data_IF_288786206430
#
_entry.id   IF_288786206430
#
_cell.length_a   1.000
_cell.length_b   1.000
_cell.length_c   1.000
_cell.angle_alpha   90.00
_cell.angle_beta   90.00
_cell.angle_gamma   90.00
#
_symmetry.space_group_name_H-M   'P 1'
#
loop_
_entity.id
_entity.type
_entity.pdbx_description
1 polymer ?
#
# COMPACT_ATOMS: atom_id res chain seq x y z
N UNK A 1 -18.22 -14.99 15.28
CA UNK A 1 -17.09 -15.88 14.84
C UNK A 1 -15.90 -14.41 14.79
N UNK A 2 -14.50 -15.51 15.20
CA UNK A 2 -13.25 -14.48 14.69
C UNK A 2 -13.35 -14.52 13.10
N UNK A 3 -13.22 -13.22 12.88
CA UNK A 3 -12.51 -12.68 11.52
C UNK A 3 -11.20 -13.07 11.33
N UNK A 4 -10.52 -13.23 9.90
CA UNK A 4 -9.56 -13.31 9.18
C UNK A 4 -8.38 -12.70 10.16
N UNK A 5 -9.38 -11.48 10.17
CA UNK A 5 -8.15 -10.27 11.11
C UNK A 5 -8.44 -10.06 12.47
N UNK A 6 -8.79 -11.17 13.07
CA UNK A 6 -8.56 -11.18 14.61
C UNK A 6 -7.61 -12.55 15.22
N UNK A 7 -7.10 -13.52 13.61
CA UNK A 7 -5.79 -14.26 14.05
C UNK A 7 -4.54 -13.54 13.28
N UNK A 8 -4.65 -12.58 12.59
CA UNK A 8 -3.64 -11.86 12.26
C UNK A 8 -2.80 -10.89 13.35
N UNK A 9 -2.34 -10.93 13.73
CA UNK A 9 -1.52 -10.50 15.02
C UNK A 9 -1.07 -8.61 14.26
N UNK A 10 -1.88 -7.71 13.89
CA UNK A 10 -1.85 -6.47 13.74
C UNK A 10 -1.32 -5.76 14.72
N UNK A 11 -0.13 -4.88 14.53
CA UNK A 11 0.43 -3.93 15.91
C UNK A 11 -0.71 -2.90 15.28
N UNK A 12 -0.97 -2.47 16.07
CA UNK A 12 -2.68 -1.22 15.90
C UNK A 12 -1.67 0.17 15.08
N UNK A 13 -0.38 0.34 15.51
CA UNK A 13 0.97 1.59 15.01
C UNK A 13 1.82 1.10 14.12
N UNK A 14 1.52 -0.10 13.03
CA UNK A 14 1.82 -0.84 12.01
C UNK A 14 1.12 -0.89 11.05
N UNK A 15 1.65 0.06 9.74
CA UNK A 15 1.06 -0.60 8.21
C UNK A 15 2.15 -0.89 7.42
N UNK A 16 1.48 -1.55 6.22
CA UNK A 16 2.84 -1.83 5.58
C UNK A 16 2.90 -1.00 4.77
N UNK A 17 4.32 -0.93 4.14
CA UNK A 17 5.32 0.64 3.66
C UNK A 17 4.70 0.77 2.04
N UNK A 18 4.43 -0.49 1.56
CA UNK A 18 4.20 -0.13 -0.01
C UNK A 18 2.33 -1.53 0.06
N UNK A 19 1.68 -0.84 -0.59
CA UNK A 19 0.52 -1.44 -0.86
C UNK A 19 0.73 -2.20 -2.34
N UNK A 20 0.50 -3.59 -2.56
CA UNK A 20 0.60 -4.25 -4.31
C UNK A 20 0.73 -3.03 -5.07
N UNK A 21 -0.71 -2.07 -5.15
CA UNK A 21 -0.81 -1.11 -6.12
C UNK A 21 -0.03 0.01 -5.86
N UNK A 22 0.60 0.67 -4.93
CA UNK A 22 1.73 1.24 -5.12
C UNK A 22 3.06 0.49 -5.84
N UNK A 23 3.27 -0.89 -5.06
CA UNK A 23 4.50 -1.23 -6.12
C UNK A 23 4.88 -1.50 -7.05
N UNK A 24 3.29 -1.85 -7.46
CA UNK A 24 3.06 -1.90 -9.56
C UNK A 24 2.85 -0.61 -9.75
N UNK A 25 2.44 1.05 -9.01
CA UNK A 25 2.93 2.28 -9.51
C UNK A 25 4.27 2.22 -10.09
N UNK A 26 4.85 1.86 -9.19
CA UNK A 26 6.17 1.80 -8.95
C UNK A 26 6.83 1.55 -10.01
N UNK A 27 6.58 0.30 -10.32
CA UNK A 27 7.35 -0.66 -11.58
C UNK A 27 6.61 0.06 -12.72
N UNK A 28 5.72 0.63 -12.92
CA UNK A 28 5.13 1.19 -14.08
C UNK A 28 5.79 2.68 -14.21
N UNK A 29 5.91 3.26 -13.19
CA UNK A 29 6.72 5.04 -13.35
C UNK A 29 8.63 4.30 -13.86
N UNK A 30 8.63 3.92 -12.71
CA UNK A 30 10.47 3.29 -13.10
C UNK A 30 10.41 2.57 -14.72
N UNK A 31 9.36 2.21 -15.41
CA UNK A 31 9.89 1.87 -16.66
C UNK A 31 9.61 3.13 -17.16
N UNK A 32 8.78 3.56 -17.42
CA UNK A 32 8.27 4.98 -17.85
C UNK A 32 9.86 6.29 -18.14
N UNK A 33 10.15 5.91 -17.19
CA UNK A 33 11.04 6.80 -16.61
C UNK A 33 12.55 6.10 -17.29
N UNK A 34 12.91 4.77 -17.56
CA UNK A 34 13.80 4.39 -18.27
C UNK A 34 13.56 4.62 -19.75
N UNK A 35 12.10 4.93 -20.16
CA UNK A 35 12.00 4.76 -21.88
C UNK A 35 11.79 3.39 -22.48
N UNK A 36 11.17 2.58 -21.48
CA UNK A 36 11.18 1.44 -22.12
C UNK A 36 9.79 0.90 -22.22
N UNK A 37 9.75 0.07 -23.49
CA UNK A 37 8.62 -0.56 -24.02
C UNK A 37 8.24 -1.89 -23.22
N UNK A 38 6.69 -2.21 -22.78
CA UNK A 38 6.57 -3.73 -22.22
C UNK A 38 7.90 -4.97 -23.04
N UNK A 39 8.11 -4.80 -24.05
CA UNK A 39 8.76 -5.60 -24.71
C UNK A 39 9.81 -5.81 -24.27
N UNK A 40 10.54 -4.75 -24.13
CA UNK A 40 11.85 -4.55 -23.86
C UNK A 40 12.13 -4.46 -22.10
N UNK A 41 11.13 -4.19 -21.29
CA UNK A 41 11.19 -4.49 -20.27
C UNK A 41 10.96 -5.96 -19.52
N UNK A 42 9.84 -6.95 -20.42
CA UNK A 42 10.05 -8.14 -20.14
C UNK A 42 10.86 -9.24 -20.62
N UNK A 43 11.46 -8.30 -21.93
CA UNK A 43 12.49 -9.41 -22.49
C UNK A 43 13.33 -9.84 -21.63
N UNK A 44 14.27 -7.95 -21.00
CA UNK A 44 15.04 -8.27 -20.09
C UNK A 44 15.36 -9.09 -18.60
N UNK A 45 13.93 -9.54 -18.25
CA UNK A 45 13.62 -10.64 -17.19
C UNK A 45 13.20 -11.90 -17.69
N UNK A 46 13.05 -12.13 -19.12
CA UNK A 46 12.42 -13.14 -20.09
C UNK A 46 11.07 -13.77 -19.32
N UNK A 47 10.22 -12.76 -18.90
CA UNK A 47 9.12 -13.12 -18.74
C UNK A 47 7.96 -12.83 -20.18
N UNK A 48 6.80 -13.33 -20.41
CA UNK A 48 6.13 -12.69 -21.54
C UNK A 48 5.35 -11.14 -20.66
N UNK A 49 5.44 -10.65 -21.90
CA UNK A 49 4.72 -9.46 -22.00
C UNK A 49 3.69 -9.24 -21.14
N UNK A 50 2.05 -9.89 -21.62
CA UNK A 50 1.18 -10.33 -20.43
C UNK A 50 1.14 -10.37 -19.10
N UNK A 51 2.31 -11.10 -18.87
CA UNK A 51 2.65 -11.56 -17.29
C UNK A 51 3.27 -9.89 -17.14
N UNK A 52 4.38 -9.40 -17.41
CA UNK A 52 4.49 -7.91 -16.93
C UNK A 52 3.86 -6.74 -16.91
N UNK A 53 2.76 -6.96 -17.84
CA UNK A 53 1.51 -6.07 -17.95
C UNK A 53 0.42 -6.55 -16.53
N UNK A 54 0.69 -7.77 -16.48
CA UNK A 54 -0.39 -7.94 -15.09
C UNK A 54 0.33 -7.51 -13.72
N UNK A 55 1.21 -7.55 -13.85
CA UNK A 55 2.35 -6.47 -12.93
C UNK A 55 1.93 -4.95 -12.07
N UNK A 56 2.19 -4.30 -13.46
CA UNK A 56 1.79 -2.79 -13.46
C UNK A 56 0.80 -2.72 -13.24
N UNK A 57 -0.08 -3.38 -13.86
CA UNK A 57 -1.86 -3.50 -13.35
C UNK A 57 -2.62 -3.66 -12.40
N UNK A 58 -1.15 -4.20 -11.12
CA UNK A 58 -1.70 -5.23 -10.03
C UNK A 58 -2.91 -6.10 -9.98
N UNK A 59 -3.21 -6.82 -11.12
CA UNK A 59 -4.59 -7.86 -11.37
C UNK A 59 -3.79 -8.96 -11.00
N UNK A 60 -2.84 -9.31 -10.64
CA UNK A 60 -2.55 -10.64 -10.28
C UNK A 60 -2.21 -10.65 -8.43
N UNK A 61 -1.99 -11.76 -7.84
CA UNK A 61 -1.32 -11.69 -6.14
C UNK A 61 0.12 -12.11 -6.52
N UNK A 62 0.44 -11.08 -5.85
CA UNK A 62 2.15 -10.73 -5.98
C UNK A 62 2.49 -12.85 -4.77
N UNK A 63 3.55 -13.11 -5.31
CA UNK A 63 4.08 -13.80 -4.96
C UNK A 63 5.62 -13.63 -4.91
N UNK A 64 6.27 -14.93 -4.17
CA UNK A 64 8.17 -14.60 -3.71
C UNK A 64 8.95 -13.92 -5.23
N UNK A 65 8.43 -15.55 -6.49
CA UNK A 65 8.92 -14.65 -7.74
C UNK A 65 8.53 -13.60 -8.41
N UNK A 66 7.59 -12.89 -8.28
CA UNK A 66 7.01 -11.54 -8.61
C UNK A 66 7.71 -10.60 -7.62
N UNK A 67 7.71 -10.55 -6.24
CA UNK A 67 8.88 -10.02 -5.59
C UNK A 67 10.17 -9.97 -6.24
N UNK A 68 10.52 -10.98 -5.98
CA UNK A 68 11.92 -10.86 -7.03
C UNK A 68 12.57 -10.09 -8.21
N UNK A 69 11.16 -10.19 -9.20
CA UNK A 69 11.31 -9.52 -10.14
C UNK A 69 11.44 -7.86 -10.17
N UNK A 70 10.05 -7.57 -9.46
CA UNK A 70 9.95 -6.20 -8.82
C UNK A 70 11.07 -5.76 -7.60
N UNK A 71 11.77 -6.42 -7.20
CA UNK A 71 13.26 -5.98 -6.67
C UNK A 71 14.04 -5.95 -7.15
N UNK A 72 14.37 -6.87 -8.38
CA UNK A 72 15.32 -6.70 -9.22
C UNK A 72 15.54 -5.41 -10.16
N UNK A 73 14.23 -5.26 -10.90
CA UNK A 73 13.90 -4.19 -11.49
C UNK A 73 13.35 -2.70 -10.91
N UNK A 74 13.42 -2.55 -9.80
CA UNK A 74 13.47 -1.42 -8.65
C UNK A 74 14.55 -1.01 -8.08
N UNK A 75 15.43 -2.00 -8.35
CA UNK A 75 17.08 -2.03 -7.20
C UNK A 75 16.70 -1.65 -5.87
N UNK A 76 15.58 -2.70 -5.10
CA UNK A 76 14.89 -2.44 -3.77
C UNK A 76 14.95 -3.80 -2.99
N UNK A 77 15.38 -4.29 -2.06
CA UNK A 77 15.48 -5.08 -0.99
C UNK A 77 14.31 -5.89 -1.04
N UNK A 78 14.28 -7.23 -0.77
CA UNK A 78 12.63 -8.31 -0.36
C UNK A 78 12.06 -6.91 0.77
N UNK A 79 13.22 -6.61 2.23
CA UNK A 79 12.80 -5.80 3.50
C UNK A 79 12.17 -4.63 3.72
N UNK A 80 12.78 -3.44 2.22
CA UNK A 80 12.38 -2.51 2.35
C UNK A 80 10.85 -2.50 1.17
N UNK A 81 10.59 -3.64 -0.05
CA UNK A 81 9.66 -3.54 -0.25
C UNK A 81 8.28 -4.11 0.22
N UNK A 82 8.62 -5.08 1.52
CA UNK A 82 7.70 -5.81 2.83
C UNK A 82 7.93 -4.81 4.43
N UNK A 83 8.73 -3.83 4.09
CA UNK A 83 8.68 -3.06 5.40
C UNK A 83 7.36 -2.16 6.17
N UNK A 84 7.12 -1.85 7.18
CA UNK A 84 6.48 -1.66 7.88
C UNK A 84 6.80 -0.50 8.34
N UNK A 85 6.34 0.90 8.26
CA UNK A 85 6.04 2.04 8.78
C UNK A 85 5.55 1.73 10.24
N UNK A 86 6.40 2.04 10.92
CA UNK A 86 6.01 2.38 12.47
C UNK A 86 5.27 3.81 12.60
N UNK A 87 3.99 3.91 13.09
CA UNK A 87 3.50 5.41 13.49
C UNK A 87 4.05 5.64 14.78
N UNK A 88 4.76 7.39 15.00
CA UNK A 88 5.53 7.53 16.23
C UNK A 88 4.53 7.92 16.91
N UNK A 89 4.03 6.38 18.27
CA UNK A 89 2.75 6.95 19.28
C UNK A 89 3.58 7.89 20.28
N UNK A 90 4.73 8.63 20.03
CA UNK A 90 5.76 8.79 21.27
C UNK A 90 5.10 10.71 21.93
N UNK A 91 4.28 11.02 20.24
CA UNK A 91 3.67 12.42 21.36
C UNK A 91 2.36 11.93 21.60
N UNK A 92 1.58 11.01 21.67
CA UNK A 92 0.45 10.56 22.16
C UNK A 92 0.71 10.10 23.89
N UNK A 93 1.47 10.57 24.44
CA UNK A 93 1.75 10.12 25.82
C UNK A 93 0.25 10.44 26.68
N UNK A 94 -0.56 9.61 27.19
CA UNK A 94 -1.59 8.56 27.68
C UNK A 94 -1.65 9.05 28.59
N UNK A 95 -0.89 10.21 29.50
CA UNK A 95 -0.62 10.83 30.81
C UNK A 95 -0.76 12.17 31.21
N UNK A 96 -1.33 12.50 29.89
CA UNK A 96 -2.05 13.89 30.06
C UNK A 96 -3.35 13.31 29.83
N UNK A 97 -5.08 13.57 30.50
CA UNK A 97 -5.92 13.66 30.61
C UNK A 97 -6.81 14.33 29.48
N UNK A 98 -6.03 15.12 28.19
CA UNK A 98 -6.48 16.10 27.48
C UNK A 98 -6.91 15.24 26.27
N UNK A 99 -7.89 15.35 26.12
CA UNK A 99 -8.94 14.80 25.39
C UNK A 99 -9.27 15.77 23.97
N UNK A 100 -8.28 16.96 24.47
CA UNK A 100 -7.95 18.07 23.61
C UNK A 100 -6.81 17.89 22.54
N UNK A 101 -6.25 17.19 22.85
CA UNK A 101 -4.89 17.08 22.02
C UNK A 101 -4.81 17.30 20.73
N UNK A 102 -4.78 18.23 19.75
CA UNK A 102 -5.18 18.76 19.03
C UNK A 102 -4.93 18.05 17.38
N UNK A 103 -3.29 17.01 17.92
CA UNK A 103 -3.46 16.37 16.95
C UNK A 103 -4.16 14.67 16.96
N UNK A 104 -5.32 14.38 18.17
CA UNK A 104 -6.55 13.90 18.43
C UNK A 104 -7.82 14.39 17.52
N UNK A 105 -7.82 15.15 17.94
CA UNK A 105 -8.78 16.41 17.45
C UNK A 105 -9.04 16.28 15.79
N UNK A 106 -7.30 16.39 15.44
CA UNK A 106 -7.59 16.58 14.24
C UNK A 106 -7.50 14.78 13.54
N UNK A 107 -7.18 13.78 14.15
CA UNK A 107 -7.27 12.49 13.18
C UNK A 107 -8.78 12.04 13.73
N UNK A 108 -9.54 12.71 14.71
CA UNK A 108 -10.95 12.64 14.91
C UNK A 108 -11.73 13.10 13.74
N UNK A 109 -11.48 14.50 13.51
CA UNK A 109 -12.18 15.44 12.01
C UNK A 109 -11.82 14.53 10.82
N UNK A 110 -10.54 14.14 10.87
CA UNK A 110 -9.98 13.56 9.39
C UNK A 110 -11.21 12.15 9.45
N UNK A 111 -11.20 11.62 10.42
CA UNK A 111 -11.88 10.14 10.28
C UNK A 111 -13.24 10.40 9.90
N UNK A 112 -14.09 11.10 10.36
CA UNK A 112 -15.15 11.69 10.07
C UNK A 112 -15.45 12.45 8.69
N UNK A 113 -14.71 12.67 8.51
CA UNK A 113 -15.24 13.55 7.15
C UNK A 113 -14.74 12.12 6.02
N UNK A 114 -13.75 11.03 6.26
CA UNK A 114 -13.79 10.14 5.32
C UNK A 114 -15.03 9.33 5.42
N UNK A 115 -15.22 8.82 6.70
CA UNK A 115 -16.74 8.48 6.93
C UNK A 115 -17.92 8.85 6.52
N UNK A 116 -17.92 9.99 6.22
CA UNK A 116 -19.01 11.50 5.30
C UNK A 116 -18.65 11.02 4.08
N UNK A 117 -17.92 11.15 3.92
CA UNK A 117 -17.70 10.85 2.09
C UNK A 117 -17.66 9.59 1.42
N UNK A 118 -17.46 8.06 2.25
CA UNK A 118 -18.18 7.18 2.30
C UNK A 118 -19.53 6.98 2.17
N UNK A 119 -20.10 7.18 2.92
CA UNK A 119 -21.56 7.27 2.80
C UNK A 119 -22.23 8.02 2.17
N UNK A 120 -21.66 8.98 1.66
CA UNK A 120 -22.10 10.06 0.47
C UNK A 120 -22.15 8.95 -0.85
N UNK A 121 -20.95 8.35 -0.92
CA UNK A 121 -20.69 7.74 -2.13
C UNK A 121 -21.99 6.56 -2.06
N UNK A 122 -21.62 5.91 -1.60
CA UNK A 122 -22.90 4.44 -1.37
C UNK A 122 -24.44 5.56 -1.36
N UNK A 123 -24.92 6.40 -0.79
CA UNK A 123 -25.73 6.87 -1.25
C UNK A 123 -25.95 7.28 -2.64
N UNK A 124 -24.94 8.11 -3.14
CA UNK A 124 -25.28 8.00 -4.84
C UNK A 124 -25.23 6.98 -6.01
N UNK A 125 -24.34 6.07 -5.00
CA UNK A 125 -24.26 4.64 -6.36
C UNK A 125 -25.47 3.63 -6.11
N UNK A 126 -26.43 4.03 -5.26
CA UNK A 126 -27.54 2.95 -4.69
C UNK A 126 -28.81 4.19 -5.71
N UNK A 127 -28.91 5.40 -6.51
CA UNK A 127 -29.47 5.53 -7.74
C UNK A 127 -29.43 5.02 -8.53
#
# INVERSE_FOLDING_TARGET
MPTILDEIQLNPSERPRYTRYELAKLVQERRKELNLSLEEASSKYGVDVSFWQSIENASRTFNVKVYKLIGAFLNMSKDEMLAKEVDDMTSLSFRTSDEKHPEIQEAVQFANFIFDEMVMQEKIATK
#
